data_IF_351379819980
#
_entry.id   IF_351379819980
#
_cell.length_a   1.000
_cell.length_b   1.000
_cell.length_c   1.000
_cell.angle_alpha   90.00
_cell.angle_beta   90.00
_cell.angle_gamma   90.00
#
_symmetry.space_group_name_H-M   'P 1'
#
loop_
_entity.id
_entity.type
_entity.pdbx_description
1 polymer ?
#
# COMPACT_ATOMS: atom_id res chain seq x y z
N UNK A 1 22.25 35.83 5.27
CA UNK A 1 21.10 35.48 4.81
C UNK A 1 19.80 35.88 5.14
N UNK A 2 19.47 35.49 3.65
CA UNK A 2 18.10 35.60 3.49
C UNK A 2 16.98 34.61 2.99
N UNK A 3 16.15 34.61 4.05
CA UNK A 3 15.08 33.17 4.02
C UNK A 3 14.66 33.46 2.87
N UNK A 4 13.76 32.85 1.64
CA UNK A 4 12.89 33.34 0.70
C UNK A 4 11.63 33.00 1.73
N UNK A 5 10.93 34.09 1.44
CA UNK A 5 9.28 33.75 2.74
C UNK A 5 8.67 32.83 1.40
N UNK A 6 8.15 31.72 1.53
CA UNK A 6 6.88 31.46 0.58
C UNK A 6 5.86 31.65 0.66
N UNK A 7 4.72 32.83 -0.27
CA UNK A 7 3.84 33.07 -0.06
C UNK A 7 2.64 32.04 0.35
N UNK A 8 1.69 31.82 1.14
CA UNK A 8 1.21 31.21 1.90
C UNK A 8 -0.08 30.91 0.72
N UNK A 9 0.12 29.67 0.42
CA UNK A 9 -1.02 29.00 -0.93
C UNK A 9 -2.32 28.91 -0.12
N UNK A 10 -3.13 29.20 -0.92
CA UNK A 10 -4.80 29.28 -0.64
C UNK A 10 -4.97 28.19 -0.88
N UNK A 11 -6.06 27.83 0.49
CA UNK A 11 -6.53 26.16 0.75
C UNK A 11 -7.31 25.17 -0.40
N UNK A 12 -6.87 24.49 -0.36
CA UNK A 12 -7.28 23.58 -1.53
C UNK A 12 -8.08 22.59 -0.93
N UNK A 13 -9.26 22.39 -0.80
CA UNK A 13 -10.17 21.23 -0.56
C UNK A 13 -10.17 20.05 -1.49
N UNK A 14 -9.64 19.42 -0.57
CA UNK A 14 -8.97 17.24 -0.76
C UNK A 14 -10.63 16.99 -0.86
N UNK A 15 -10.91 16.25 -1.59
CA UNK A 15 -11.94 14.76 -1.70
C UNK A 15 -11.49 13.73 -1.67
N UNK A 16 -11.70 13.02 -0.78
CA UNK A 16 -11.06 11.88 -0.69
C UNK A 16 -12.56 10.62 -1.15
N UNK A 17 -12.47 9.65 -2.21
CA UNK A 17 -13.65 8.93 -2.20
C UNK A 17 -13.77 7.83 -1.37
N UNK A 18 -14.74 7.33 -1.82
CA UNK A 18 -15.03 6.04 -0.91
C UNK A 18 -15.79 5.17 -1.72
N UNK A 19 -15.68 3.56 -1.19
CA UNK A 19 -14.54 3.08 -0.78
C UNK A 19 -13.43 3.24 -1.28
N UNK A 20 -12.36 2.93 -0.79
CA UNK A 20 -10.94 2.88 -1.50
C UNK A 20 -9.78 2.24 -1.03
N UNK A 21 -8.81 1.56 -1.62
CA UNK A 21 -7.90 0.91 -1.13
C UNK A 21 -8.37 -0.52 -1.55
N UNK A 22 -8.16 -1.49 -0.08
CA UNK A 22 -8.15 -3.19 -0.71
C UNK A 22 -9.63 -3.72 -1.00
N UNK A 23 -9.53 -4.28 -1.79
CA UNK A 23 -10.96 -5.37 -1.64
C UNK A 23 -10.36 -6.42 -0.81
N UNK A 24 -11.48 -6.99 -0.54
CA UNK A 24 -11.38 -8.69 0.46
C UNK A 24 -10.59 -9.49 -0.23
N UNK A 25 -10.81 -9.87 -1.52
CA UNK A 25 -9.69 -10.46 -2.54
C UNK A 25 -8.16 -10.62 -2.17
N UNK A 26 -7.84 -9.02 -2.10
CA UNK A 26 -6.77 -8.56 -2.21
C UNK A 26 -6.28 -8.58 -0.69
N UNK A 27 -6.90 -8.89 0.00
CA UNK A 27 -6.59 -8.73 1.94
C UNK A 27 -6.79 -10.32 1.78
N UNK A 28 -7.36 -11.22 1.36
CA UNK A 28 -7.39 -12.25 1.56
C UNK A 28 -6.23 -12.97 0.89
N UNK A 29 -5.59 -12.67 -0.45
CA UNK A 29 -4.62 -12.95 -1.14
C UNK A 29 -3.12 -12.72 -0.26
N UNK A 30 -2.81 -11.55 0.20
CA UNK A 30 -1.32 -11.26 1.42
C UNK A 30 -1.57 -12.29 2.83
N UNK A 31 -2.78 -11.95 2.94
CA UNK A 31 -2.84 -12.87 4.33
C UNK A 31 -2.78 -14.76 4.31
N UNK A 32 -2.47 -15.23 3.09
CA UNK A 32 -2.33 -16.48 2.92
C UNK A 32 -0.94 -16.76 2.81
N UNK A 33 -0.30 -15.58 2.14
CA UNK A 33 1.21 -15.74 2.53
C UNK A 33 1.96 -15.09 3.69
N UNK A 34 1.38 -14.35 4.02
CA UNK A 34 1.90 -14.01 5.86
C UNK A 34 1.74 -15.66 6.60
N UNK A 35 0.51 -15.95 6.22
CA UNK A 35 0.30 -17.54 7.38
C UNK A 35 1.51 -18.75 6.28
N UNK A 36 1.42 -18.56 5.08
CA UNK A 36 2.30 -19.51 4.92
C UNK A 36 3.98 -19.34 5.32
N UNK A 37 4.11 -18.10 5.58
CA UNK A 37 5.53 -17.81 5.77
C UNK A 37 5.80 -18.01 7.77
N UNK A 38 4.80 -17.93 8.38
CA UNK A 38 4.70 -18.37 10.02
C UNK A 38 4.35 -19.71 9.92
N UNK A 39 3.70 -20.44 8.87
CA UNK A 39 3.65 -21.91 9.17
C UNK A 39 4.86 -22.76 8.88
N UNK A 40 5.34 -22.68 7.52
CA UNK A 40 6.24 -23.47 7.22
C UNK A 40 7.68 -22.58 7.31
N UNK A 41 7.75 -21.21 7.49
CA UNK A 41 9.38 -20.59 7.20
C UNK A 41 9.82 -20.38 5.75
N UNK A 42 10.46 -19.70 5.82
CA UNK A 42 11.26 -18.93 4.51
C UNK A 42 12.06 -20.41 3.78
N UNK A 43 12.40 -19.83 2.03
CA UNK A 43 11.31 -19.40 1.24
C UNK A 43 9.60 -19.98 0.98
N UNK A 44 8.95 -19.07 0.99
CA UNK A 44 7.65 -19.26 0.56
C UNK A 44 7.74 -18.73 -0.84
N UNK A 45 7.51 -19.37 -2.29
CA UNK A 45 7.45 -19.06 -3.72
C UNK A 45 5.97 -19.00 -3.71
N UNK A 46 6.09 -17.90 -4.63
CA UNK A 46 4.51 -17.53 -5.28
C UNK A 46 4.92 -17.59 -7.01
N UNK A 47 3.35 -17.75 -7.50
CA UNK A 47 4.12 -17.67 -9.03
C UNK A 47 3.28 -16.16 -8.82
N UNK A 48 3.73 -15.44 -10.20
CA UNK A 48 3.98 -14.04 -9.89
C UNK A 48 3.75 -13.29 -9.39
N UNK A 49 3.20 -11.83 -9.13
CA UNK A 49 3.15 -11.09 -7.78
C UNK A 49 1.76 -11.69 -7.50
N UNK A 50 1.77 -11.93 -6.29
CA UNK A 50 0.50 -11.53 -5.60
C UNK A 50 -0.45 -10.51 -5.89
N UNK A 51 -0.27 -9.13 -5.80
CA UNK A 51 -0.54 -7.88 -6.17
C UNK A 51 -0.35 -7.59 -7.12
N UNK A 52 -0.80 -6.70 -8.11
CA UNK A 52 -0.14 -5.46 -8.86
C UNK A 52 0.08 -3.94 -7.76
N UNK A 53 1.15 -4.39 -6.97
CA UNK A 53 1.43 -3.08 -5.75
C UNK A 53 2.97 -3.05 -5.47
N UNK A 54 3.45 -2.61 -6.15
CA UNK A 54 5.11 -2.27 -5.99
C UNK A 54 5.53 -2.40 -4.21
N UNK A 55 4.71 -1.78 -3.34
CA UNK A 55 5.05 -1.94 -2.55
C UNK A 55 4.61 -2.92 -1.11
N UNK A 56 3.82 -3.88 -2.24
CA UNK A 56 3.36 -5.22 -1.38
C UNK A 56 3.66 -6.67 -1.98
N UNK A 57 4.08 -6.49 -2.75
CA UNK A 57 5.36 -7.20 -3.51
C UNK A 57 6.36 -8.10 -2.75
#
# INVERSE_FOLDING_TARGET
MTTPAFPPKKPLTLVLASPRGFCAGVDRAIHVVEKALEKYGAPVYVRHEIVHNRYVV
#
